data_IF_567496051111
#
_entry.id   IF_567496051111
#
_cell.length_a   1.000
_cell.length_b   1.000
_cell.length_c   1.000
_cell.angle_alpha   90.00
_cell.angle_beta   90.00
_cell.angle_gamma   90.00
#
_symmetry.space_group_name_H-M   'P 1'
#
loop_
_entity.id
_entity.type
_entity.pdbx_description
1 polymer ?
#
# COMPACT_ATOMS: atom_id res chain seq x y z
N UNK A 1 27.94 -27.82 16.86
CA UNK A 1 26.55 -27.27 17.05
C UNK A 1 26.09 -27.39 15.36
N UNK A 2 25.27 -27.95 14.91
CA UNK A 2 24.82 -27.61 13.51
C UNK A 2 24.10 -25.93 13.72
N UNK A 3 24.75 -25.29 12.78
CA UNK A 3 24.67 -24.02 12.43
C UNK A 3 23.15 -24.12 12.05
N UNK A 4 21.88 -24.23 12.66
CA UNK A 4 20.18 -24.06 12.10
C UNK A 4 20.21 -22.76 11.22
N UNK A 5 20.76 -22.47 10.29
CA UNK A 5 20.80 -21.01 9.94
C UNK A 5 19.83 -21.36 8.71
N UNK A 6 18.85 -21.11 8.35
CA UNK A 6 17.85 -20.75 7.16
C UNK A 6 18.35 -20.35 6.28
N UNK A 7 18.24 -21.25 4.97
CA UNK A 7 18.73 -21.00 3.47
C UNK A 7 18.52 -19.50 3.29
N UNK A 8 19.44 -18.56 2.21
CA UNK A 8 19.23 -17.33 2.56
C UNK A 8 17.22 -17.11 0.99
N UNK A 9 17.60 -18.17 0.05
CA UNK A 9 16.12 -18.45 -0.82
C UNK A 9 14.52 -18.57 -0.12
N UNK A 10 15.22 -19.32 1.56
CA UNK A 10 14.23 -19.68 2.35
C UNK A 10 13.84 -18.83 3.03
N UNK A 11 14.35 -17.62 3.41
CA UNK A 11 14.33 -16.51 4.01
C UNK A 11 13.40 -15.34 2.98
N UNK A 12 13.87 -15.05 1.69
CA UNK A 12 13.55 -14.59 0.80
C UNK A 12 12.06 -14.87 0.64
N UNK A 13 11.51 -16.18 0.58
CA UNK A 13 10.59 -16.95 -0.14
C UNK A 13 9.61 -15.87 1.44
N UNK A 14 9.76 -16.50 2.47
CA UNK A 14 9.34 -16.08 3.65
C UNK A 14 9.14 -14.20 3.82
N UNK A 15 9.74 -13.43 3.87
CA UNK A 15 9.72 -12.35 3.93
C UNK A 15 9.21 -11.68 2.80
N UNK A 16 9.27 -11.99 1.57
CA UNK A 16 8.40 -11.96 0.67
C UNK A 16 7.18 -11.97 0.40
N UNK A 17 6.28 -12.43 1.20
CA UNK A 17 5.05 -12.63 1.75
C UNK A 17 4.34 -11.77 2.77
N UNK A 18 5.19 -10.97 3.63
CA UNK A 18 5.25 -10.05 4.62
C UNK A 18 4.02 -8.80 4.03
N UNK A 19 3.11 -7.96 4.58
CA UNK A 19 2.20 -7.20 4.83
C UNK A 19 4.07 -5.99 4.88
N UNK A 20 3.61 -5.03 3.62
CA UNK A 20 4.48 -3.84 3.12
C UNK A 20 5.15 -3.47 4.69
N UNK A 21 4.03 -3.34 5.60
CA UNK A 21 3.82 -2.22 6.76
C UNK A 21 4.79 -3.08 7.95
N UNK A 22 4.67 -4.40 7.54
CA UNK A 22 5.75 -5.48 8.20
C UNK A 22 7.34 -5.18 8.21
N UNK A 23 7.56 -5.22 6.63
CA UNK A 23 8.54 -4.98 6.03
C UNK A 23 9.11 -3.62 6.53
N UNK A 24 8.16 -2.54 6.40
CA UNK A 24 8.62 -1.51 6.74
C UNK A 24 9.31 -1.00 7.96
N UNK A 25 8.72 -1.81 9.31
CA UNK A 25 9.28 -2.09 10.11
C UNK A 25 10.59 -3.01 10.27
N UNK A 26 10.69 -3.62 9.66
CA UNK A 26 11.69 -4.59 9.97
C UNK A 26 13.12 -3.90 9.00
N UNK A 27 12.92 -2.80 8.28
CA UNK A 27 13.70 -2.02 7.60
C UNK A 27 14.56 -1.37 8.95
N UNK A 28 13.96 -1.47 10.48
CA UNK A 28 14.44 -0.27 11.20
C UNK A 28 15.31 -1.08 12.45
N UNK A 29 15.55 -2.56 12.26
CA UNK A 29 15.56 -3.83 13.24
C UNK A 29 17.16 -4.11 12.54
N UNK A 30 17.90 -3.84 11.35
CA UNK A 30 19.04 -3.96 11.01
C UNK A 30 19.78 -3.45 9.36
N UNK A 31 20.96 -3.45 9.56
CA UNK A 31 21.38 -3.07 8.28
C UNK A 31 20.89 -3.80 7.20
N UNK A 32 21.49 -5.13 7.64
CA UNK A 32 21.34 -5.93 6.36
C UNK A 32 19.72 -6.15 5.73
N UNK A 33 19.10 -6.29 6.68
CA UNK A 33 17.33 -6.09 6.58
C UNK A 33 17.01 -4.44 5.53
N UNK A 34 17.54 -3.80 6.07
CA UNK A 34 17.25 -2.41 5.31
C UNK A 34 17.55 -2.47 4.27
N UNK A 35 18.89 -3.20 4.02
CA UNK A 35 19.89 -3.23 2.87
C UNK A 35 18.81 -4.08 1.70
N UNK A 36 18.66 -5.69 2.08
CA UNK A 36 17.89 -6.29 1.63
C UNK A 36 15.85 -5.76 1.01
N UNK A 37 15.83 -5.00 1.89
CA UNK A 37 14.65 -4.80 1.61
C UNK A 37 14.43 -3.20 0.70
N UNK A 38 15.11 -3.77 0.04
CA UNK A 38 15.81 -1.71 -0.58
C UNK A 38 16.16 -2.19 -2.06
N UNK A 39 16.50 -3.42 -2.08
CA UNK A 39 17.07 -4.14 -3.41
C UNK A 39 15.93 -3.97 -4.43
N UNK A 40 16.04 -3.99 -5.84
CA UNK A 40 15.03 -4.10 -6.78
C UNK A 40 14.61 -5.83 -7.13
N UNK A 41 15.39 -6.54 -6.60
CA UNK A 41 15.36 -7.99 -7.04
C UNK A 41 14.56 -8.14 -5.56
N UNK A 42 14.64 -8.19 -4.22
CA UNK A 42 13.46 -8.47 -3.25
C UNK A 42 12.11 -7.53 -3.95
N UNK A 43 12.41 -6.21 -3.99
CA UNK A 43 11.01 -5.68 -4.42
C UNK A 43 10.18 -6.24 -5.46
N UNK A 44 10.60 -7.03 -6.72
CA UNK A 44 9.57 -7.31 -7.57
C UNK A 44 9.50 -8.64 -7.35
N UNK A 45 10.16 -9.86 -6.49
CA UNK A 45 9.53 -10.89 -5.70
C UNK A 45 8.52 -10.71 -4.86
N UNK A 46 8.58 -9.47 -3.87
CA UNK A 46 7.17 -9.19 -2.87
C UNK A 46 6.28 -8.89 -4.05
N UNK A 47 6.36 -7.83 -5.24
CA UNK A 47 5.31 -7.52 -5.99
C UNK A 47 4.44 -8.70 -7.25
N UNK A 48 5.24 -9.64 -6.90
CA UNK A 48 5.34 -11.10 -7.78
C UNK A 48 4.29 -12.14 -6.71
N UNK A 49 4.39 -12.02 -5.69
CA UNK A 49 4.28 -13.04 -5.03
C UNK A 49 3.10 -12.73 -3.80
N UNK A 50 3.30 -11.36 -3.44
CA UNK A 50 2.35 -11.03 -2.19
C UNK A 50 0.79 -11.29 -2.57
N UNK A 51 0.46 -10.54 -3.82
CA UNK A 51 -0.71 -10.56 -4.41
C UNK A 51 -1.07 -11.88 -4.73
N UNK A 52 -0.47 -12.93 -4.48
CA UNK A 52 -0.98 -14.50 -4.87
C UNK A 52 -1.96 -15.17 -3.45
N UNK A 53 -1.46 -14.48 -2.77
CA UNK A 53 -2.62 -15.01 -1.79
C UNK A 53 -3.80 -14.60 -1.50
N UNK A 54 -4.86 -14.78 -2.12
CA UNK A 54 -6.14 -13.79 -2.19
C UNK A 54 -6.19 -13.36 -0.63
N UNK A 55 -5.95 -13.59 0.31
CA UNK A 55 -5.59 -12.90 1.51
C UNK A 55 -4.90 -11.53 1.77
N UNK A 56 -4.31 -11.29 0.65
CA UNK A 56 -3.71 -9.80 0.51
C UNK A 56 -4.26 -9.49 -0.36
N UNK A 57 -5.42 -9.52 -1.05
CA UNK A 57 -6.11 -8.82 -2.24
C UNK A 57 -6.92 -8.08 -1.03
N UNK A 58 -7.22 -6.66 -2.10
CA UNK A 58 -7.89 -5.38 -1.19
C UNK A 58 -8.63 -4.96 -2.46
N UNK A 59 -9.57 -4.58 -2.37
CA UNK A 59 -10.27 -3.55 -2.86
C UNK A 59 -10.34 -1.79 -2.19
N UNK A 60 -10.33 -1.09 -3.04
CA UNK A 60 -10.33 -0.01 -2.98
C UNK A 60 -11.19 0.97 -3.22
N UNK A 61 -12.06 1.25 -2.27
CA UNK A 61 -13.47 2.27 -2.06
C UNK A 61 -13.75 3.83 -2.15
N UNK A 62 -14.01 4.77 -3.37
CA UNK A 62 -14.18 5.62 -3.14
C UNK A 62 -15.64 5.81 -2.53
N UNK A 63 -16.05 6.73 -1.84
CA UNK A 63 -17.51 7.16 -1.53
C UNK A 63 -17.87 8.10 -1.38
N UNK A 64 -18.92 8.82 -0.85
CA UNK A 64 -19.32 10.11 -0.60
C UNK A 64 -20.26 10.13 0.21
N UNK A 65 -20.43 11.15 1.00
CA UNK A 65 -21.44 11.87 1.95
C UNK A 65 -22.70 11.97 1.06
N UNK A 66 -23.64 11.95 1.16
CA UNK A 66 -24.87 12.32 0.25
C UNK A 66 -25.02 14.43 1.29
N UNK A 67 -24.31 14.58 2.20
CA UNK A 67 -24.69 15.99 2.50
C UNK A 67 -23.32 16.76 2.67
N UNK A 68 -22.30 15.55 2.47
CA UNK A 68 -20.43 16.30 2.67
C UNK A 68 -20.06 16.34 1.01
N UNK A 69 -19.49 17.30 1.43
CA UNK A 69 -18.69 17.30 -0.07
C UNK A 69 -17.18 16.97 -0.24
N UNK A 70 -16.99 16.01 1.23
CA UNK A 70 -15.74 15.32 2.18
C UNK A 70 -15.86 13.44 1.26
N UNK A 71 -14.97 13.51 0.25
CA UNK A 71 -14.50 11.89 0.03
C UNK A 71 -14.08 10.80 0.86
N UNK A 72 -14.54 9.96 0.89
CA UNK A 72 -14.13 9.03 1.92
C UNK A 72 -13.21 7.81 0.85
N UNK A 73 -12.04 7.40 1.25
CA UNK A 73 -11.39 6.14 0.65
C UNK A 73 -11.43 5.21 1.65
N UNK A 74 -11.98 3.98 1.14
CA UNK A 74 -11.94 3.16 2.00
C UNK A 74 -11.23 1.60 1.91
N UNK A 75 -10.26 0.54 2.28
CA UNK A 75 -10.15 -0.59 1.98
C UNK A 75 -11.04 -1.43 2.40
N UNK A 76 -11.08 -2.75 1.51
CA UNK A 76 -11.72 -4.22 2.40
C UNK A 76 -11.05 -5.22 1.81
N UNK A 77 -10.94 -6.21 2.52
CA UNK A 77 -10.16 -7.48 2.03
C UNK A 77 -11.65 -8.56 2.31
N UNK A 78 -11.89 -8.92 1.58
CA UNK A 78 -12.94 -10.27 1.89
C UNK A 78 -12.89 -11.10 2.02
N UNK A 79 -11.25 -11.36 2.08
CA UNK A 79 -10.77 -12.64 2.93
C UNK A 79 -10.37 -12.62 4.39
N UNK A 80 -9.72 -11.49 4.69
CA UNK A 80 -9.20 -11.16 5.67
C UNK A 80 -10.36 -11.50 7.09
N UNK A 81 -11.74 -11.81 6.50
CA UNK A 81 -12.39 -12.06 7.97
C UNK A 81 -13.06 -10.95 8.37
N UNK A 82 -12.53 -9.74 7.82
CA UNK A 82 -12.87 -8.04 8.03
C UNK A 82 -14.69 -8.47 7.77
N UNK A 83 -15.31 -7.61 8.58
CA UNK A 83 -17.01 -7.05 8.01
C UNK A 83 -17.16 -5.93 7.57
N UNK A 84 -16.10 -4.95 8.22
CA UNK A 84 -16.34 -3.78 7.60
C UNK A 84 -15.02 -3.04 7.21
N UNK A 85 -15.22 -2.04 5.95
CA UNK A 85 -14.10 -1.56 5.50
C UNK A 85 -13.15 -0.76 6.62
N UNK A 86 -11.48 -0.54 6.05
CA UNK A 86 -11.12 0.02 6.96
C UNK A 86 -11.30 2.04 6.75
N UNK A 87 -11.19 3.05 6.64
CA UNK A 87 -11.09 3.91 6.32
C UNK A 87 -9.77 4.57 6.18
N UNK A 88 -9.31 5.09 5.09
CA UNK A 88 -7.87 4.95 4.53
C UNK A 88 -7.65 6.65 5.00
N UNK A 89 -6.63 7.46 5.71
CA UNK A 89 -6.03 8.80 5.60
C UNK A 89 -5.82 9.18 4.05
N UNK A 90 -6.39 10.13 3.35
CA UNK A 90 -6.27 10.06 1.77
C UNK A 90 -5.72 11.66 2.12
N UNK A 91 -4.62 12.19 1.27
CA UNK A 91 -4.21 13.52 1.10
C UNK A 91 -4.88 14.27 1.41
N UNK A 92 -6.47 14.42 0.95
CA UNK A 92 -7.49 15.65 0.71
C UNK A 92 -8.52 15.50 1.63
N UNK A 93 -7.93 14.67 2.60
CA UNK A 93 -9.43 14.04 3.89
C UNK A 93 -9.56 15.94 4.54
N UNK A 94 -8.41 16.33 4.73
CA UNK A 94 -9.56 17.60 5.48
C UNK A 94 -9.49 19.02 4.61
N UNK A 95 -9.52 19.08 3.17
CA UNK A 95 -9.79 19.95 1.95
C UNK A 95 -11.10 19.80 1.52
N UNK A 96 -10.99 21.20 1.29
CA UNK A 96 -12.44 22.11 0.98
C UNK A 96 -12.81 21.50 -0.57
N UNK A 97 -12.07 20.70 -1.50
CA UNK A 97 -11.65 20.40 -2.75
C UNK A 97 -13.21 19.89 -3.60
N UNK A 98 -14.07 20.46 -4.10
CA UNK A 98 -15.42 20.21 -4.22
C UNK A 98 -15.38 18.49 -5.19
N UNK A 99 -14.70 18.47 -5.83
CA UNK A 99 -14.39 17.22 -6.50
C UNK A 99 -12.55 16.44 -6.43
N UNK A 100 -13.02 15.25 -6.07
CA UNK A 100 -12.21 14.11 -5.98
C UNK A 100 -12.44 13.12 -6.83
N UNK A 101 -11.37 12.62 -8.10
CA UNK A 101 -11.56 11.66 -9.02
C UNK A 101 -10.71 10.12 -8.38
N UNK A 102 -11.46 9.18 -8.27
CA UNK A 102 -10.18 7.86 -8.28
C UNK A 102 -9.90 7.66 -9.82
N UNK A 103 -8.39 7.62 -10.21
CA UNK A 103 -8.27 7.16 -11.48
C UNK A 103 -7.59 6.40 -11.92
N UNK A 104 -7.34 5.68 -10.67
CA UNK A 104 -7.10 4.24 -10.85
C UNK A 104 -5.73 4.05 -9.95
N UNK A 105 -5.53 2.22 -9.75
CA UNK A 105 -4.56 2.45 -8.82
C UNK A 105 -3.32 1.02 -9.46
N UNK A 106 -2.60 0.65 -8.70
CA UNK A 106 -1.26 0.25 -9.36
C UNK A 106 -0.14 -0.16 -8.47
N UNK A 107 -0.06 -1.43 -7.78
CA UNK A 107 1.08 -1.90 -7.09
C UNK A 107 0.80 -1.02 -5.89
N UNK A 108 -0.20 -0.82 -5.28
CA UNK A 108 -0.45 -0.61 -3.99
C UNK A 108 -0.45 1.36 -3.89
N UNK A 109 -0.35 1.65 -4.64
CA UNK A 109 -0.24 3.52 -5.51
C UNK A 109 -1.62 3.34 -5.71
N UNK A 110 -2.18 4.59 -5.72
CA UNK A 110 -3.62 4.99 -5.68
C UNK A 110 -3.37 6.49 -6.30
N UNK A 111 -3.93 6.31 -7.58
CA UNK A 111 -4.16 7.83 -8.29
C UNK A 111 -5.45 8.34 -8.56
N UNK A 112 -5.22 9.96 -7.59
CA UNK A 112 -6.34 10.66 -7.63
C UNK A 112 -6.02 11.93 -8.17
N UNK A 113 -7.14 12.14 -8.60
CA UNK A 113 -7.45 13.98 -9.04
C UNK A 113 -8.37 14.08 -8.60
N UNK A 114 -7.95 15.83 -8.49
CA UNK A 114 -8.36 16.80 -7.71
C UNK A 114 -8.24 18.27 -9.03
N UNK A 115 -9.53 18.61 -9.54
CA UNK A 115 -9.28 19.44 -10.57
C UNK A 115 -8.35 19.33 -11.30
N UNK A 116 -7.14 19.65 -11.50
CA UNK A 116 -6.14 20.05 -12.63
C UNK A 116 -4.84 19.05 -11.52
N UNK A 117 -5.38 19.13 -10.57
CA UNK A 117 -3.98 18.11 -9.73
C UNK A 117 -3.98 17.02 -9.63
N UNK A 118 -3.14 15.76 -10.02
CA UNK A 118 -3.09 14.29 -9.71
C UNK A 118 -2.43 14.44 -9.15
N UNK A 119 -2.70 13.53 -8.06
CA UNK A 119 -1.29 13.05 -6.80
C UNK A 119 -1.41 11.45 -6.35
N UNK A 120 -0.26 11.18 -6.60
CA UNK A 120 -0.16 9.62 -6.50
C UNK A 120 -0.06 9.41 -4.58
N UNK A 121 -0.89 8.54 -4.69
CA UNK A 121 -0.85 8.03 -2.55
C UNK A 121 -0.42 7.00 -2.34
N UNK A 122 0.45 6.66 -1.59
CA UNK A 122 0.51 5.41 -1.23
C UNK A 122 -0.30 5.54 0.47
N UNK A 123 -1.48 4.28 0.33
CA UNK A 123 -1.97 3.97 1.61
C UNK A 123 -1.10 3.19 2.69
N UNK A 124 -0.21 2.68 2.48
CA UNK A 124 0.45 1.80 3.16
C UNK A 124 1.45 2.58 3.76
N UNK A 125 2.25 3.59 3.18
CA UNK A 125 3.19 4.27 3.73
C UNK A 125 3.13 5.98 4.18
N UNK A 126 1.25 6.03 3.71
CA UNK A 126 1.21 7.42 4.29
C UNK A 126 2.05 8.33 3.73
N UNK A 127 2.63 8.79 2.68
CA UNK A 127 3.14 9.37 1.65
C UNK A 127 2.13 9.74 0.34
N UNK A 128 2.35 10.67 -0.11
CA UNK A 128 1.61 11.14 -1.44
C UNK A 128 2.69 12.44 -1.82
N UNK A 129 2.54 12.40 -3.41
CA UNK A 129 3.35 13.50 -4.28
C UNK A 129 2.49 13.91 -5.34
N UNK A 130 2.04 14.90 -5.55
CA UNK A 130 1.60 15.74 -6.80
C UNK A 130 2.38 15.57 -8.11
N UNK A 131 1.84 15.45 -8.96
CA UNK A 131 2.13 15.11 -10.40
C UNK A 131 2.23 16.36 -11.04
N UNK A 132 3.02 16.77 -11.89
CA UNK A 132 2.75 18.38 -12.69
C UNK A 132 2.02 17.70 -14.20
N UNK A 133 1.04 17.84 -14.34
CA UNK A 133 0.83 17.16 -15.86
C UNK A 133 1.68 19.35 -16.58
N UNK A 134 2.46 18.31 -17.62
CA UNK A 134 3.16 19.21 -18.95
C UNK A 134 1.77 19.40 -19.75
#
# INVERSE_FOLDING_TARGET
>A
MANNVLPEELMLCILSRLPVKTITRFKSVCKPWFHLFSTPEFKKLHQDQFPRDPKNQSFIFQSKYCSDTKYLFSIFNIESGEKMPTILDHPFAHSQKKELDFVGCCNGLVCIRSGQEIVLWNPAMKLSKTVALK
#
